data_IF_690870948332
#
_entry.id   IF_690870948332
#
_cell.length_a   1.000
_cell.length_b   1.000
_cell.length_c   1.000
_cell.angle_alpha   90.00
_cell.angle_beta   90.00
_cell.angle_gamma   90.00
#
_symmetry.space_group_name_H-M   'P 1'
#
loop_
_entity.id
_entity.type
_entity.pdbx_description
1 polymer ?
#
# COMPACT_ATOMS: atom_id res chain seq x y z
N UNK A 1 -2.50 7.37 35.80
CA UNK A 1 -3.67 7.53 33.76
C UNK A 1 -2.76 8.86 33.80
N UNK A 2 -1.77 8.72 33.49
CA UNK A 2 -0.71 10.23 32.47
C UNK A 2 -0.88 10.25 31.37
N UNK A 3 -1.41 11.17 30.27
CA UNK A 3 -1.63 11.70 29.38
C UNK A 3 -0.41 11.81 28.54
N UNK A 4 0.31 11.13 27.98
CA UNK A 4 1.39 11.46 26.87
C UNK A 4 0.58 12.48 26.09
N UNK A 5 0.85 13.42 26.30
CA UNK A 5 0.80 14.70 25.57
C UNK A 5 1.78 14.54 23.93
N UNK A 6 1.50 13.99 23.24
CA UNK A 6 2.84 13.97 22.25
C UNK A 6 3.50 14.89 22.02
N UNK A 7 4.38 15.11 22.25
CA UNK A 7 5.38 15.82 21.58
C UNK A 7 5.33 15.84 20.21
N UNK A 8 4.42 16.93 19.35
CA UNK A 8 4.64 16.93 17.69
C UNK A 8 6.22 16.84 17.52
N UNK A 9 7.45 16.01 16.66
CA UNK A 9 8.36 16.29 16.63
C UNK A 9 8.88 16.99 15.90
N UNK A 10 8.62 18.01 14.91
CA UNK A 10 8.90 19.21 13.88
C UNK A 10 9.87 18.14 12.92
N UNK A 11 10.22 18.11 11.98
CA UNK A 11 10.63 17.28 11.21
C UNK A 11 11.76 18.47 10.50
N UNK A 12 12.74 18.59 9.44
CA UNK A 12 13.16 19.11 9.11
C UNK A 12 12.32 19.99 7.93
N UNK A 13 12.35 20.78 7.30
CA UNK A 13 12.01 21.68 5.90
C UNK A 13 12.05 20.86 4.50
N UNK A 14 11.13 20.65 4.10
CA UNK A 14 11.19 20.24 3.30
C UNK A 14 11.64 20.91 1.66
N UNK A 15 12.76 20.50 1.14
CA UNK A 15 13.66 21.94 0.00
C UNK A 15 13.35 20.71 -1.28
N UNK A 16 12.78 19.43 -1.46
CA UNK A 16 12.78 19.02 -2.70
C UNK A 16 11.91 17.49 -2.65
N UNK A 17 10.38 17.78 -3.88
CA UNK A 17 9.47 17.01 -3.20
C UNK A 17 9.59 16.23 -4.45
N UNK A 18 9.41 14.26 -4.64
CA UNK A 18 8.50 14.39 -5.76
C UNK A 18 7.77 14.05 -5.73
N UNK A 19 7.18 14.20 -6.80
CA UNK A 19 5.68 14.17 -7.48
C UNK A 19 4.89 13.06 -8.38
N UNK A 20 4.06 12.54 -7.60
CA UNK A 20 3.57 11.14 -8.69
C UNK A 20 1.83 11.74 -8.61
N UNK A 21 1.66 11.59 -9.67
CA UNK A 21 -0.25 11.95 -9.89
C UNK A 21 -0.66 11.06 -10.19
N UNK A 22 -2.46 11.04 -10.78
CA UNK A 22 -3.10 10.21 -11.20
C UNK A 22 -3.05 9.69 -12.54
N UNK A 23 -2.90 8.44 -12.69
CA UNK A 23 -2.78 7.65 -13.91
C UNK A 23 -3.59 8.73 -15.34
N UNK A 24 -4.40 9.50 -14.66
CA UNK A 24 -5.16 10.42 -15.69
C UNK A 24 -4.86 11.85 -15.63
N UNK A 25 -4.21 12.53 -16.69
CA UNK A 25 -3.21 14.27 -16.48
C UNK A 25 -4.39 15.16 -16.16
N UNK A 26 -6.08 14.70 -16.78
CA UNK A 26 -7.31 15.58 -16.31
C UNK A 26 -7.84 15.71 -15.10
N UNK A 27 -7.35 14.60 -14.35
CA UNK A 27 -7.90 14.33 -13.01
C UNK A 27 -6.67 15.16 -11.87
N UNK A 28 -5.68 15.56 -12.11
CA UNK A 28 -4.16 15.97 -11.70
C UNK A 28 -3.58 16.94 -11.87
N UNK A 29 -4.43 17.58 -12.86
CA UNK A 29 -3.39 18.96 -13.65
C UNK A 29 -3.79 20.15 -12.91
N UNK A 30 -5.16 20.31 -12.89
CA UNK A 30 -6.05 21.49 -11.86
C UNK A 30 -4.54 21.63 -10.20
N UNK A 31 -4.82 20.21 -9.94
CA UNK A 31 -3.92 19.91 -8.79
C UNK A 31 -2.17 20.29 -8.53
N UNK A 32 -1.95 19.73 -9.59
CA UNK A 32 0.07 19.97 -10.12
C UNK A 32 0.13 21.60 -10.24
N UNK A 33 -0.94 22.30 -10.98
CA UNK A 33 -0.89 23.85 -11.23
C UNK A 33 -0.66 24.15 -9.76
N UNK A 34 -1.79 23.88 -9.13
CA UNK A 34 -1.96 24.84 -7.67
C UNK A 34 -0.99 24.28 -6.36
N UNK A 35 0.02 22.85 -6.90
CA UNK A 35 1.18 22.49 -5.94
C UNK A 35 2.20 23.13 -6.06
N UNK A 36 2.32 23.45 -7.66
CA UNK A 36 3.74 24.28 -8.25
C UNK A 36 3.39 25.44 -7.76
N UNK A 37 2.43 26.36 -7.91
CA UNK A 37 2.30 27.67 -7.79
C UNK A 37 2.65 28.03 -5.42
N UNK A 38 2.77 26.95 -5.22
CA UNK A 38 2.78 26.39 -3.68
C UNK A 38 4.14 26.31 -3.48
N UNK A 39 4.73 25.37 -3.95
CA UNK A 39 6.03 24.94 -4.20
C UNK A 39 7.01 26.04 -4.36
N UNK A 40 6.69 27.14 -5.30
CA UNK A 40 7.39 27.85 -5.99
C UNK A 40 7.41 28.95 -4.82
N UNK A 41 6.38 29.77 -4.11
CA UNK A 41 5.81 30.42 -2.97
C UNK A 41 6.68 30.02 -1.55
N UNK A 42 6.92 28.37 -1.83
CA UNK A 42 7.66 27.91 -0.50
C UNK A 42 9.56 27.61 -0.47
N UNK A 43 9.43 28.11 -1.60
CA UNK A 43 11.16 27.40 -2.28
C UNK A 43 11.19 26.11 -2.21
N UNK A 44 10.40 25.63 -2.42
CA UNK A 44 10.48 23.94 -2.86
C UNK A 44 10.73 23.75 -4.21
N UNK A 45 11.34 22.87 -4.38
CA UNK A 45 11.87 22.29 -5.88
C UNK A 45 11.01 20.80 -6.12
N UNK A 46 10.35 20.77 -6.97
CA UNK A 46 9.73 19.65 -7.55
C UNK A 46 10.38 18.77 -8.05
N UNK A 47 10.39 17.73 -8.42
CA UNK A 47 10.64 16.42 -8.92
C UNK A 47 10.15 15.58 -10.04
N UNK A 48 10.21 15.83 -11.10
CA UNK A 48 8.83 14.94 -11.65
C UNK A 48 9.92 13.83 -12.53
N UNK A 49 9.21 13.13 -12.49
CA UNK A 49 10.01 11.49 -13.08
C UNK A 49 9.48 11.77 -14.18
N UNK A 50 10.14 11.21 -15.96
CA UNK A 50 10.07 11.63 -17.24
C UNK A 50 8.16 11.11 -17.48
N UNK A 51 8.16 9.82 -16.74
CA UNK A 51 6.72 9.22 -16.73
C UNK A 51 5.28 10.22 -16.83
N UNK A 52 5.66 11.26 -15.55
CA UNK A 52 5.21 11.88 -14.96
C UNK A 52 5.38 13.41 -15.96
N UNK A 53 6.45 13.68 -16.09
CA UNK A 53 6.84 14.73 -17.51
C UNK A 53 5.77 14.59 -18.71
N UNK A 54 5.97 13.04 -19.10
CA UNK A 54 4.96 13.01 -20.34
C UNK A 54 3.48 13.13 -20.17
N UNK A 55 3.17 12.76 -19.57
CA UNK A 55 1.82 12.32 -18.78
C UNK A 55 1.09 13.81 -18.75
N UNK A 56 2.13 14.84 -18.55
CA UNK A 56 1.38 16.23 -18.24
C UNK A 56 1.74 17.27 -19.58
N UNK A 57 2.46 16.99 -20.69
CA UNK A 57 2.77 17.42 -21.57
C UNK A 57 4.27 18.49 -21.22
N UNK A 58 4.72 17.94 -20.24
CA UNK A 58 5.74 18.92 -19.62
C UNK A 58 7.06 18.84 -20.62
N UNK A 59 7.89 19.19 -21.16
CA UNK A 59 9.14 18.96 -21.52
C UNK A 59 10.10 18.11 -20.70
N UNK A 60 11.47 17.52 -21.33
CA UNK A 60 12.15 16.21 -20.80
C UNK A 60 12.52 17.16 -19.46
N UNK A 61 12.92 16.71 -18.40
CA UNK A 61 13.29 17.36 -17.24
C UNK A 61 14.74 16.97 -16.97
N UNK A 62 15.69 17.36 -16.43
CA UNK A 62 16.76 16.89 -15.81
C UNK A 62 16.47 15.89 -14.55
N UNK A 63 16.34 14.32 -15.05
CA UNK A 63 16.31 13.38 -13.99
C UNK A 63 17.79 13.81 -13.45
N UNK A 64 17.60 14.63 -12.45
CA UNK A 64 19.29 14.93 -11.36
C UNK A 64 19.10 13.72 -10.29
N UNK A 65 19.84 12.52 -10.31
CA UNK A 65 19.79 11.61 -9.50
C UNK A 65 19.62 12.18 -7.52
N UNK A 66 19.24 13.37 -7.78
CA UNK A 66 19.00 14.21 -6.45
C UNK A 66 17.98 12.61 -5.52
N UNK A 67 18.15 12.62 -4.08
CA UNK A 67 16.79 12.04 -3.61
C UNK A 67 16.03 13.12 -2.76
N UNK A 68 14.73 12.79 -2.97
CA UNK A 68 13.15 14.09 -2.53
C UNK A 68 13.77 14.01 -0.94
N UNK A 69 13.23 14.76 -0.21
CA UNK A 69 13.26 14.66 0.95
C UNK A 69 11.55 14.46 1.44
N UNK A 70 10.60 14.18 0.63
CA UNK A 70 9.24 13.63 0.63
C UNK A 70 9.00 13.66 -0.92
N UNK A 71 7.80 12.36 -0.80
CA UNK A 71 7.23 12.19 -2.46
C UNK A 71 5.40 12.96 -2.36
N UNK A 72 5.23 13.87 -2.49
CA UNK A 72 3.74 14.48 -2.83
C UNK A 72 2.90 13.74 -3.93
N UNK A 73 1.59 12.72 -3.51
CA UNK A 73 1.00 12.08 -4.39
C UNK A 73 -0.31 13.21 -4.65
N UNK A 74 -0.87 13.21 -5.75
CA UNK A 74 -2.05 14.01 -6.28
C UNK A 74 -2.93 12.57 -6.99
N UNK A 75 -3.59 11.84 -6.06
CA UNK A 75 -4.80 11.22 -6.41
C UNK A 75 -5.31 10.57 -5.14
N UNK A 76 -5.98 9.04 -5.37
CA UNK A 76 -6.94 8.45 -4.47
C UNK A 76 -5.83 7.10 -3.86
N UNK A 77 -6.37 6.31 -3.03
CA UNK A 77 -5.17 5.21 -2.62
C UNK A 77 -4.44 4.18 -3.53
N UNK A 78 -5.28 3.97 -5.04
CA UNK A 78 -4.44 3.34 -5.85
C UNK A 78 -2.84 3.76 -6.22
N UNK A 79 -2.74 5.53 -6.53
CA UNK A 79 -2.01 6.69 -6.93
C UNK A 79 -0.58 6.72 -5.43
N UNK A 80 -1.52 6.37 -4.50
CA UNK A 80 -0.88 6.32 -3.06
C UNK A 80 0.33 4.98 -2.63
N UNK A 81 -0.47 3.82 -3.66
CA UNK A 81 0.20 2.43 -3.42
C UNK A 81 1.40 1.97 -4.49
N UNK A 82 1.07 3.00 -5.77
CA UNK A 82 2.26 3.19 -6.54
C UNK A 82 3.39 4.03 -5.88
N UNK A 83 3.04 5.15 -5.44
CA UNK A 83 4.05 5.68 -4.52
C UNK A 83 4.98 5.37 -3.96
N UNK A 84 4.41 4.65 -2.80
CA UNK A 84 4.57 3.99 -1.57
C UNK A 84 5.41 2.86 -2.55
N UNK A 85 5.33 1.91 -3.05
CA UNK A 85 6.03 0.82 -4.15
C UNK A 85 7.03 1.88 -4.47
N UNK A 86 7.35 2.81 -5.06
CA UNK A 86 8.29 3.15 -6.22
C UNK A 86 9.03 3.44 -4.84
N UNK A 87 8.70 3.99 -3.29
CA UNK A 87 9.88 5.00 -2.32
C UNK A 87 10.04 3.78 -1.41
N UNK A 88 9.43 2.70 -1.44
CA UNK A 88 9.99 1.30 -0.56
C UNK A 88 11.69 1.31 -0.13
N UNK A 89 12.09 0.71 0.71
CA UNK A 89 13.08 0.80 1.36
C UNK A 89 14.06 2.11 1.21
N UNK A 90 13.33 3.14 1.06
CA UNK A 90 13.78 4.22 0.93
C UNK A 90 13.20 4.78 2.32
N UNK A 91 14.08 5.72 3.26
CA UNK A 91 13.44 7.12 3.62
C UNK A 91 12.46 8.33 3.54
N UNK A 92 12.04 8.22 2.24
CA UNK A 92 11.32 9.33 1.68
C UNK A 92 10.25 8.81 2.37
N UNK A 93 9.32 9.93 2.98
CA UNK A 93 8.47 9.66 3.28
C UNK A 93 7.24 10.64 2.12
N UNK A 94 6.12 9.46 2.28
CA UNK A 94 5.01 9.88 1.22
C UNK A 94 3.89 10.31 1.67
N UNK A 95 3.42 11.33 1.52
CA UNK A 95 1.86 12.14 1.82
C UNK A 95 1.26 12.04 0.54
N UNK A 96 -0.53 11.91 0.31
CA UNK A 96 -1.32 11.97 -0.42
C UNK A 96 -2.34 12.88 -0.32
N UNK A 97 -2.53 14.24 -1.38
CA UNK A 97 -3.87 14.63 -1.48
C UNK A 97 -4.82 14.13 -2.24
N UNK A 98 -6.00 13.76 -1.80
CA UNK A 98 -7.06 12.61 -2.38
C UNK A 98 -7.75 14.12 -3.21
N UNK A 99 -7.77 13.26 -4.52
CA UNK A 99 -8.34 14.07 -5.86
C UNK A 99 -9.81 13.08 -5.94
N UNK A 100 -10.01 12.52 -5.51
CA UNK A 100 -11.32 11.30 -5.77
C UNK A 100 -12.56 11.20 -4.45
N UNK A 101 -12.68 10.38 -4.12
CA UNK A 101 -12.96 9.32 -3.16
C UNK A 101 -12.40 9.26 -2.05
N UNK A 102 -13.13 9.48 -0.24
CA UNK A 102 -12.60 9.58 0.71
C UNK A 102 -11.51 8.05 0.97
N UNK A 103 -10.26 7.66 0.75
CA UNK A 103 -9.82 6.24 1.50
C UNK A 103 -8.68 6.15 2.34
N UNK A 104 -8.15 5.24 2.49
CA UNK A 104 -7.45 5.34 3.76
C UNK A 104 -6.09 5.88 3.64
N UNK A 105 -5.03 6.49 2.83
CA UNK A 105 -4.04 6.66 2.79
C UNK A 105 -3.55 8.41 2.72
N UNK A 106 -4.63 8.49 1.46
CA UNK A 106 -4.31 10.38 1.45
C UNK A 106 -4.79 10.71 2.82
N UNK A 107 -4.07 11.92 3.02
CA UNK A 107 -4.19 12.33 4.34
C UNK A 107 -4.51 13.65 4.16
N UNK A 108 -4.90 14.73 3.01
CA UNK A 108 -5.35 15.64 2.34
C UNK A 108 -6.60 15.99 1.63
N UNK A 109 -7.10 16.35 1.94
CA UNK A 109 -8.47 16.84 0.93
C UNK A 109 -7.72 17.91 -0.04
N UNK A 110 -8.93 17.77 -1.38
CA UNK A 110 -8.78 18.35 -2.10
C UNK A 110 -8.47 19.77 -2.10
N UNK A 111 -9.44 20.31 -1.27
CA UNK A 111 -9.84 22.08 -0.82
C UNK A 111 -9.00 22.36 0.25
N UNK A 112 -7.92 21.59 0.97
CA UNK A 112 -7.36 21.70 1.91
C UNK A 112 -5.64 21.69 1.38
N UNK A 113 -5.23 21.84 0.02
CA UNK A 113 -4.15 21.56 -0.60
C UNK A 113 -3.07 22.21 -0.34
N UNK A 114 -3.41 23.10 -0.43
CA UNK A 114 -2.45 24.57 -0.10
C UNK A 114 -2.03 24.91 1.50
N UNK A 115 -3.15 24.87 2.00
CA UNK A 115 -2.26 24.87 3.87
C UNK A 115 -1.97 23.42 4.33
N UNK A 116 -2.72 22.20 3.59
CA UNK A 116 -2.22 21.05 4.30
C UNK A 116 -0.68 20.92 3.94
N UNK A 117 -0.28 20.89 2.79
CA UNK A 117 1.12 21.14 1.81
C UNK A 117 1.85 22.75 2.83
N UNK A 118 1.41 23.53 2.76
CA UNK A 118 2.19 24.24 3.64
C UNK A 118 3.13 24.03 5.05
N UNK A 119 2.10 23.31 5.92
CA UNK A 119 2.55 22.50 6.97
C UNK A 119 3.53 21.29 6.57
N UNK A 120 3.15 20.42 5.83
CA UNK A 120 4.03 19.72 5.41
C UNK A 120 5.40 19.91 4.81
N UNK A 121 5.40 20.97 3.89
CA UNK A 121 6.64 21.86 3.56
C UNK A 121 7.50 22.27 4.83
N UNK A 122 6.78 22.74 5.52
CA UNK A 122 7.32 23.52 6.65
C UNK A 122 7.55 22.11 7.79
N UNK A 123 8.01 21.26 7.55
CA UNK A 123 7.95 19.50 8.43
C UNK A 123 7.08 19.11 9.68
N UNK A 124 5.58 20.07 9.42
CA UNK A 124 4.74 19.12 10.13
C UNK A 124 4.08 18.32 9.72
N UNK A 125 4.36 17.15 9.66
CA UNK A 125 4.24 16.10 9.60
C UNK A 125 4.85 15.00 10.85
N UNK A 126 4.00 13.79 10.60
CA UNK A 126 4.27 12.30 11.14
C UNK A 126 4.54 11.30 10.27
N UNK A 127 5.53 10.19 10.64
CA UNK A 127 5.73 9.40 9.89
C UNK A 127 5.15 8.51 10.23
N UNK A 128 4.42 7.15 9.81
CA UNK A 128 4.45 5.70 10.08
C UNK A 128 4.95 4.72 8.96
N UNK A 129 5.95 3.60 9.22
CA UNK A 129 6.63 2.94 8.80
C UNK A 129 5.11 1.62 8.58
N UNK A 130 5.19 1.46 7.17
CA UNK A 130 4.62 0.22 6.43
C UNK A 130 5.06 -0.83 6.61
N UNK A 131 4.71 -1.91 7.03
CA UNK A 131 5.67 -3.18 6.64
C UNK A 131 5.17 -3.70 5.36
N UNK A 132 5.54 -4.73 4.49
CA UNK A 132 5.56 -4.72 3.18
C UNK A 132 5.63 -6.10 3.00
N UNK A 133 5.12 -6.98 2.01
CA UNK A 133 4.98 -8.39 2.00
C UNK A 133 6.10 -9.03 1.02
N UNK A 134 6.76 -9.48 0.95
CA UNK A 134 8.06 -10.45 0.09
C UNK A 134 6.95 -11.40 -0.40
N UNK A 135 6.39 -12.30 -1.55
CA UNK A 135 6.25 -13.34 -2.30
C UNK A 135 7.38 -13.85 -2.59
N UNK A 136 7.65 -15.33 -2.61
CA UNK A 136 8.73 -16.02 -3.49
C UNK A 136 7.90 -17.15 -4.09
N UNK A 137 8.41 -17.46 -5.32
CA UNK A 137 8.06 -18.81 -6.04
C UNK A 137 9.28 -19.24 -6.80
N UNK A 138 9.00 -19.93 -7.20
CA UNK A 138 10.09 -20.75 -8.97
C UNK A 138 10.82 -19.73 -9.62
N UNK A 139 9.55 -18.96 -10.32
CA UNK A 139 9.59 -18.02 -11.14
C UNK A 139 10.04 -16.32 -10.41
N UNK A 140 9.97 -16.32 -9.62
CA UNK A 140 10.77 -14.97 -9.30
C UNK A 140 10.08 -14.45 -7.95
N UNK A 141 10.64 -13.12 -7.61
CA UNK A 141 10.32 -12.76 -6.22
C UNK A 141 9.55 -11.07 -6.47
N UNK A 142 8.66 -10.84 -5.80
CA UNK A 142 7.93 -9.11 -5.48
C UNK A 142 7.82 -9.19 -4.56
N UNK A 143 7.37 -8.18 -4.14
CA UNK A 143 6.77 -7.49 -3.04
C UNK A 143 5.78 -6.21 -2.97
N UNK A 144 4.78 -6.55 -1.86
CA UNK A 144 3.22 -6.17 -2.32
C UNK A 144 3.41 -4.66 -1.01
N UNK A 145 3.05 -3.46 -1.23
CA UNK A 145 2.77 -2.74 -0.18
C UNK A 145 1.25 -3.34 0.61
N UNK A 146 0.18 -3.67 -0.16
CA UNK A 146 -1.30 -4.27 0.48
C UNK A 146 -1.44 -5.83 0.66
N UNK A 147 -0.96 -6.43 -0.36
CA UNK A 147 -1.44 -7.59 -0.31
C UNK A 147 -0.68 -8.66 -1.49
N UNK A 148 -0.74 -9.84 -0.78
CA UNK A 148 -0.46 -10.94 -1.95
C UNK A 148 -1.71 -12.09 -2.34
N UNK A 149 -2.11 -12.34 -2.97
CA UNK A 149 -3.60 -12.97 -3.22
C UNK A 149 -3.09 -14.09 -4.25
N UNK A 150 -3.37 -15.64 -3.63
CA UNK A 150 -3.35 -16.78 -4.59
C UNK A 150 -5.26 -17.18 -4.83
N UNK A 151 -5.53 -16.87 -6.16
CA UNK A 151 -6.70 -17.39 -6.93
C UNK A 151 -6.65 -18.11 -8.22
N UNK A 152 -7.76 -18.70 -8.53
CA UNK A 152 -7.87 -19.38 -9.47
C UNK A 152 -7.51 -18.39 -10.65
N UNK A 153 -6.70 -19.29 -11.46
CA UNK A 153 -6.49 -18.85 -12.94
C UNK A 153 -8.00 -18.65 -13.89
N UNK A 154 -9.06 -19.62 -13.58
CA UNK A 154 -9.82 -20.08 -14.13
C UNK A 154 -11.48 -19.45 -13.58
N UNK A 155 -11.67 -18.27 -14.48
CA UNK A 155 -13.29 -17.91 -13.49
C UNK A 155 -14.18 -18.61 -13.60
N UNK A 156 -14.96 -18.77 -12.86
CA UNK A 156 -15.57 -19.52 -12.18
C UNK A 156 -15.30 -21.11 -11.32
N UNK A 157 -14.07 -21.28 -11.55
CA UNK A 157 -13.27 -22.94 -10.92
C UNK A 157 -12.79 -22.63 -9.80
N UNK A 158 -12.97 -23.58 -9.02
CA UNK A 158 -12.41 -23.50 -7.54
C UNK A 158 -11.25 -24.09 -7.35
N UNK A 159 -10.38 -23.50 -6.69
CA UNK A 159 -8.87 -24.28 -6.52
C UNK A 159 -8.85 -24.93 -4.90
N UNK A 160 -8.23 -25.72 -4.97
CA UNK A 160 -7.45 -26.29 -3.58
C UNK A 160 -6.41 -25.93 -2.90
N UNK A 161 -6.67 -24.76 -1.93
CA UNK A 161 -4.93 -24.47 -1.60
C UNK A 161 -4.68 -25.24 -0.16
N UNK A 162 -3.42 -25.89 -0.29
CA UNK A 162 -2.77 -26.13 0.87
C UNK A 162 -2.19 -25.36 1.55
N UNK A 163 -1.88 -25.18 3.17
CA UNK A 163 -1.30 -23.34 3.15
C UNK A 163 -0.69 -24.15 4.78
N UNK A 164 0.11 -23.77 5.17
CA UNK A 164 1.26 -23.59 6.12
C UNK A 164 1.47 -22.02 7.11
N UNK A 165 1.97 -22.13 8.29
CA UNK A 165 2.32 -20.82 8.48
C UNK A 165 4.18 -21.34 9.55
N UNK A 166 4.95 -21.05 9.62
CA UNK A 166 6.20 -21.28 10.38
C UNK A 166 6.01 -22.70 10.07
N UNK A 167 6.06 -23.24 8.55
CA UNK A 167 6.43 -25.03 8.73
C UNK A 167 5.33 -25.74 9.14
N UNK A 168 4.11 -25.50 9.78
CA UNK A 168 3.27 -26.30 10.50
C UNK A 168 2.72 -26.18 9.21
N UNK A 169 1.78 -27.23 8.70
CA UNK A 169 0.89 -27.33 7.79
C UNK A 169 -0.52 -27.40 8.28
N UNK A 170 -1.81 -26.40 8.21
CA UNK A 170 -2.77 -26.39 8.66
C UNK A 170 -4.02 -27.04 7.96
N UNK A 171 -3.60 -27.54 6.40
CA UNK A 171 -4.72 -28.24 6.06
C UNK A 171 -4.61 -27.87 4.82
N UNK A 172 -6.00 -28.16 4.25
CA UNK A 172 -6.05 -27.33 2.59
C UNK A 172 -7.39 -27.07 2.51
N UNK A 173 -7.88 -26.53 1.34
CA UNK A 173 -9.11 -26.12 1.86
C UNK A 173 -9.65 -25.50 0.18
N UNK A 174 -11.17 -25.97 -0.36
CA UNK A 174 -11.59 -25.48 -1.33
C UNK A 174 -11.82 -24.21 -1.14
N UNK A 175 -11.67 -23.41 -1.95
CA UNK A 175 -12.15 -21.76 -2.04
C UNK A 175 -11.68 -21.29 -3.45
N UNK A 176 -12.35 -19.71 -3.72
CA UNK A 176 -11.74 -18.97 -4.95
C UNK A 176 -10.47 -18.64 -4.32
N UNK A 177 -9.47 -18.17 -3.33
CA UNK A 177 -8.12 -17.94 -3.36
C UNK A 177 -8.37 -17.44 -1.54
N UNK A 178 -6.81 -17.08 -1.60
CA UNK A 178 -6.25 -16.88 0.01
C UNK A 178 -5.80 -15.20 -0.55
N UNK A 179 -5.88 -14.61 0.57
CA UNK A 179 -5.06 -13.03 0.83
C UNK A 179 -4.17 -13.21 1.75
N UNK A 180 -3.08 -12.57 1.51
CA UNK A 180 -2.52 -12.53 2.71
C UNK A 180 -1.77 -11.33 2.67
N UNK A 181 -2.22 -10.25 3.51
CA UNK A 181 -2.24 -8.21 3.63
C UNK A 181 -1.33 -8.18 4.58
N UNK A 182 -0.65 -7.04 4.82
CA UNK A 182 -0.58 -5.92 5.49
C UNK A 182 -1.67 -5.33 6.56
N UNK A 183 -1.08 -4.96 7.14
CA UNK A 183 -1.64 -3.44 7.80
C UNK A 183 -2.19 -2.34 6.99
N UNK A 184 -1.78 -2.07 6.31
CA UNK A 184 -2.05 -1.26 4.73
C UNK A 184 -2.79 -1.77 4.13
N UNK A 185 -3.23 -2.87 3.62
CA UNK A 185 -3.84 -3.77 2.85
C UNK A 185 -4.77 -4.35 3.46
N UNK A 186 -4.84 -4.52 4.74
CA UNK A 186 -6.23 -4.96 5.41
C UNK A 186 -7.43 -4.19 5.88
N UNK A 187 -7.13 -2.98 5.21
CA UNK A 187 -8.42 -2.25 4.59
C UNK A 187 -8.77 -2.41 2.84
N UNK A 188 -8.30 -3.11 2.13
CA UNK A 188 -8.46 -3.40 0.42
C UNK A 188 -9.26 -4.32 0.51
N UNK A 189 -8.59 -5.62 -0.47
CA UNK A 189 -9.24 -6.84 -0.87
C UNK A 189 -9.58 -7.30 0.61
N UNK A 190 -8.63 -7.72 1.58
CA UNK A 190 -9.01 -8.52 2.67
C UNK A 190 -10.37 -8.02 3.46
N UNK A 191 -10.64 -6.59 3.59
CA UNK A 191 -11.68 -6.01 4.36
C UNK A 191 -12.44 -6.67 3.55
N UNK A 192 -12.74 -6.64 2.23
CA UNK A 192 -14.01 -6.72 1.41
C UNK A 192 -14.78 -8.41 1.28
N UNK A 193 -13.38 -9.11 1.97
CA UNK A 193 -13.44 -10.68 2.56
C UNK A 193 -13.92 -11.03 3.87
N UNK A 194 -14.20 -9.54 4.33
CA UNK A 194 -14.52 -10.23 5.90
C UNK A 194 -13.16 -10.73 6.79
N UNK A 195 -11.82 -9.37 6.25
CA UNK A 195 -10.85 -9.83 6.89
C UNK A 195 -10.52 -8.69 8.08
N UNK A 196 -9.73 -9.13 8.88
CA UNK A 196 -9.59 -8.27 10.35
C UNK A 196 -8.83 -6.63 9.92
N UNK A 197 -9.29 -5.79 9.93
CA UNK A 197 -8.47 -5.00 10.42
C UNK A 197 -7.28 -4.40 10.73
N UNK A 198 -5.81 -4.51 10.51
CA UNK A 198 -5.13 -4.06 11.81
C UNK A 198 -4.68 -2.86 11.31
N UNK A 199 -4.10 -2.34 12.44
CA UNK A 199 -3.48 -0.74 13.04
C UNK A 199 -2.40 -0.73 11.89
N UNK A 200 -2.05 0.50 11.72
CA UNK A 200 -0.56 1.03 11.14
C UNK A 200 0.25 0.99 12.22
N UNK A 201 1.22 0.29 11.74
CA UNK A 201 2.60 0.24 12.45
C UNK A 201 2.46 -1.07 13.16
N UNK A 202 1.35 -2.20 13.05
CA UNK A 202 2.04 -3.46 13.75
C UNK A 202 2.35 -4.72 12.46
N UNK A 203 3.17 -4.96 13.14
CA UNK A 203 4.28 -6.03 12.49
C UNK A 203 3.89 -7.23 12.41
N UNK A 204 2.69 -7.25 11.54
CA UNK A 204 1.70 -8.62 11.44
C UNK A 204 1.74 -8.84 9.92
N UNK A 205 1.06 -9.89 9.67
CA UNK A 205 0.09 -9.80 8.46
C UNK A 205 -1.33 -10.63 8.80
N UNK A 206 -2.44 -10.31 7.94
CA UNK A 206 -3.46 -11.23 7.89
C UNK A 206 -3.68 -11.79 6.78
N UNK A 207 -4.33 -13.39 7.69
CA UNK A 207 -4.68 -14.28 6.11
C UNK A 207 -6.00 -14.64 6.72
N UNK A 208 -6.17 -14.65 4.81
CA UNK A 208 -8.21 -14.47 5.23
C UNK A 208 -8.36 -15.74 3.60
N UNK A 209 -9.33 -15.89 3.42
CA UNK A 209 -9.75 -16.86 2.33
C UNK A 209 -10.84 -16.06 1.67
N UNK A 210 -10.77 -16.61 0.28
CA UNK A 210 -12.22 -15.98 -0.47
C UNK A 210 -12.68 -17.02 -0.81
N UNK A 211 -14.25 -16.88 -0.49
CA UNK A 211 -15.38 -17.63 -0.70
C UNK A 211 -15.11 -19.13 -0.31
N UNK A 212 -14.34 -18.99 1.20
CA UNK A 212 -14.50 -20.61 1.60
C UNK A 212 -15.26 -21.94 1.72
N UNK A 213 -15.08 -22.98 0.98
CA UNK A 213 -16.32 -23.72 1.19
C UNK A 213 -16.02 -24.72 1.99
N UNK A 214 -16.16 -24.12 3.34
CA UNK A 214 -15.87 -24.73 4.75
C UNK A 214 -16.56 -23.52 6.12
N UNK A 215 -16.93 -24.07 6.76
CA UNK A 215 -17.78 -23.49 7.59
C UNK A 215 -16.64 -23.10 8.98
N UNK A 216 -15.16 -23.94 8.98
CA UNK A 216 -14.57 -23.33 9.58
C UNK A 216 -13.33 -22.56 9.66
N UNK A 217 -13.12 -22.23 8.08
CA UNK A 217 -12.13 -20.91 7.78
C UNK A 217 -12.57 -19.94 8.42
N UNK A 218 -11.08 -19.62 9.10
CA UNK A 218 -11.16 -17.78 9.53
C UNK A 218 -10.03 -17.90 9.53
N UNK A 219 -9.82 -15.91 9.66
CA UNK A 219 -8.93 -15.15 9.37
C UNK A 219 -8.13 -15.57 10.14
N UNK A 220 -6.86 -15.49 10.21
CA UNK A 220 -5.49 -15.61 11.04
C UNK A 220 -5.27 -14.04 11.05
N UNK A 221 -4.30 -13.63 12.09
CA UNK A 221 -3.43 -12.63 12.51
C UNK A 221 -1.75 -12.95 13.00
N UNK A 222 -0.90 -12.80 12.05
CA UNK A 222 0.53 -13.57 12.01
C UNK A 222 1.37 -12.73 12.46
N UNK A 223 2.27 -12.49 13.41
CA UNK A 223 3.16 -12.19 13.65
C UNK A 223 4.43 -11.82 12.28
N UNK A 224 4.94 -10.95 12.68
CA UNK A 224 6.59 -11.02 11.88
C UNK A 224 7.37 -12.24 12.34
N UNK A 225 8.34 -12.94 11.37
CA UNK A 225 9.29 -14.46 11.89
C UNK A 225 8.26 -15.44 11.56
N UNK A 226 7.27 -15.57 11.22
CA UNK A 226 6.35 -16.84 10.67
C UNK A 226 5.93 -16.80 9.09
N UNK A 227 6.48 -16.99 8.10
CA UNK A 227 6.03 -17.37 6.47
C UNK A 227 5.04 -18.43 6.54
N UNK A 228 4.56 -17.46 5.25
CA UNK A 228 3.13 -18.28 5.14
C UNK A 228 3.49 -19.17 3.88
N UNK A 229 3.53 -20.45 3.97
CA UNK A 229 3.07 -21.23 2.56
C UNK A 229 1.72 -21.62 2.18
N UNK A 230 1.49 -20.90 0.81
CA UNK A 230 0.57 -21.65 -0.23
C UNK A 230 0.82 -22.51 -0.88
N UNK A 231 0.14 -23.06 -1.58
CA UNK A 231 0.63 -24.54 -2.33
C UNK A 231 -0.90 -24.67 -3.15
N UNK A 232 -0.76 -24.85 -4.35
CA UNK A 232 -1.80 -25.19 -5.05
C UNK A 232 -1.71 -27.07 -5.42
N UNK A 233 -3.34 -27.42 -5.01
CA UNK A 233 -3.36 -28.88 -4.40
C UNK A 233 -4.62 -29.05 -5.35
N UNK A 234 -5.34 -28.46 -6.41
CA UNK A 234 -5.92 -28.49 -7.47
C UNK A 234 -5.38 -29.43 -8.38
N UNK A 235 -5.74 -30.51 -8.88
CA UNK A 235 -5.47 -31.52 -9.89
C UNK A 235 -5.31 -30.80 -11.28
N UNK A 236 -6.12 -29.98 -11.95
CA UNK A 236 -6.10 -29.54 -13.48
C UNK A 236 -6.05 -27.92 -13.31
N UNK A 237 -6.47 -27.13 -12.42
CA UNK A 237 -6.72 -25.76 -12.11
C UNK A 237 -5.45 -25.00 -12.14
N UNK A 238 -5.03 -24.60 -12.60
CA UNK A 238 -3.81 -23.41 -12.55
C UNK A 238 -4.22 -22.03 -11.28
N UNK A 239 -3.19 -21.90 -10.13
CA UNK A 239 -3.66 -20.60 -9.48
C UNK A 239 -3.01 -19.31 -10.08
N UNK A 240 -3.13 -18.18 -9.61
CA UNK A 240 -2.13 -17.35 -9.99
C UNK A 240 -2.43 -16.38 -8.94
N UNK A 241 -0.73 -15.80 -8.58
CA UNK A 241 -0.43 -15.09 -7.92
C UNK A 241 -0.27 -13.54 -7.98
N UNK A 242 -1.49 -12.79 -7.34
CA UNK A 242 -1.40 -11.15 -7.50
C UNK A 242 -0.62 -10.80 -6.38
N UNK A 243 0.53 -9.66 -6.96
CA UNK A 243 1.02 -8.77 -6.04
C UNK A 243 0.32 -7.25 -5.87
N UNK A 244 -0.19 -6.65 -5.08
CA UNK A 244 -1.55 -5.45 -5.22
C UNK A 244 -2.06 -5.42 -6.33
N UNK A 245 -2.85 -6.63 -6.62
CA UNK A 245 -3.91 -6.72 -7.50
C UNK A 245 -3.55 -7.23 -9.17
N UNK A 246 -1.80 -7.21 -9.03
CA UNK A 246 -1.63 -7.05 -10.91
C UNK A 246 -0.82 -8.67 -10.52
N UNK A 247 -0.95 -9.20 -11.77
CA UNK A 247 -0.93 -11.13 -11.54
C UNK A 247 0.41 -11.08 -11.88
N UNK A 248 1.73 -11.84 -11.20
CA UNK A 248 2.67 -11.90 -11.52
C UNK A 248 3.21 -13.19 -12.01
N UNK A 249 2.58 -14.32 -10.96
CA UNK A 249 2.93 -15.35 -11.73
C UNK A 249 2.02 -16.77 -11.48
N UNK A 250 1.80 -17.84 -12.53
CA UNK A 250 1.37 -18.86 -12.49
C UNK A 250 1.66 -19.98 -11.47
N UNK A 251 0.98 -20.63 -10.64
CA UNK A 251 1.50 -21.61 -9.86
C UNK A 251 0.69 -22.94 -10.29
N UNK A 252 0.78 -23.98 -11.58
CA UNK A 252 0.88 -25.10 -11.79
C UNK A 252 -0.01 -26.05 -10.53
N UNK A 253 -0.62 -27.01 -10.72
CA UNK A 253 -0.86 -28.00 -10.00
C UNK A 253 0.49 -28.40 -9.10
N UNK A 254 0.39 -28.61 -7.85
CA UNK A 254 1.57 -28.86 -6.91
C UNK A 254 2.58 -28.01 -6.67
N UNK A 255 2.74 -26.50 -7.28
CA UNK A 255 3.87 -25.58 -7.07
C UNK A 255 2.77 -24.59 -5.89
N UNK A 256 4.11 -23.52 -5.20
CA UNK A 256 3.99 -22.71 -4.37
C UNK A 256 4.26 -21.05 -4.04
N UNK A 257 4.00 -20.67 -3.60
CA UNK A 257 4.02 -19.42 -3.15
C UNK A 257 4.57 -19.32 -1.42
N UNK A 258 6.23 -18.39 -1.42
CA UNK A 258 5.92 -18.17 -0.04
C UNK A 258 5.78 -16.71 0.38
N UNK A 259 4.65 -16.59 1.25
CA UNK A 259 4.93 -15.38 1.90
C UNK A 259 5.59 -14.65 3.21
N UNK A 260 5.42 -13.79 3.75
CA UNK A 260 6.47 -13.34 4.57
C UNK A 260 6.47 -11.33 4.65
N UNK A 261 6.72 -11.29 6.01
CA UNK A 261 6.47 -9.80 6.10
C UNK A 261 7.97 -9.32 5.42
N UNK A 262 8.54 -8.23 4.78
CA UNK A 262 9.63 -7.63 4.08
C UNK A 262 10.19 -7.15 5.01
N UNK A 263 12.03 -7.21 4.98
CA UNK A 263 12.78 -5.97 5.85
C UNK A 263 12.30 -4.39 5.16
N UNK A 264 11.85 -4.83 4.07
CA UNK A 264 11.92 -3.01 3.74
C UNK A 264 10.49 -2.67 4.17
N UNK A 265 10.10 -1.35 4.22
CA UNK A 265 9.87 -0.50 4.88
C UNK A 265 8.66 0.32 3.48
N UNK A 266 7.59 0.92 3.76
CA UNK A 266 7.28 2.01 3.20
C UNK A 266 6.84 3.26 3.99
N UNK A 267 6.98 4.57 4.07
CA UNK A 267 7.25 5.91 4.81
C UNK A 267 5.36 6.26 4.18
N UNK A 268 4.92 6.13 5.20
CA UNK A 268 3.36 7.33 4.97
C UNK A 268 3.82 8.41 5.75
N UNK A 269 3.82 9.26 5.28
CA UNK A 269 3.49 10.66 5.85
C UNK A 269 2.32 11.23 6.41
N UNK A 270 1.56 11.45 7.03
CA UNK A 270 0.40 12.17 8.07
C UNK A 270 0.61 13.71 8.32
N UNK A 271 -0.47 14.20 8.39
CA UNK A 271 -0.67 15.09 8.83
C UNK A 271 -0.95 14.96 10.33
N UNK A 272 -0.60 15.63 11.53
CA UNK A 272 -0.76 14.74 13.17
C UNK A 272 -1.99 14.64 13.23
N UNK A 273 -3.32 15.29 12.94
CA UNK A 273 -4.80 15.01 13.41
C UNK A 273 -5.16 13.96 12.31
N UNK A 274 -4.42 13.81 11.32
CA UNK A 274 -5.18 12.64 10.07
C UNK A 274 -4.70 11.17 10.26
N UNK A 275 -4.30 10.63 12.01
CA UNK A 275 -4.20 8.87 12.33
C UNK A 275 -5.17 8.09 11.83
N UNK A 276 -4.66 6.75 11.80
CA UNK A 276 -5.27 5.57 11.76
C UNK A 276 -6.78 5.63 12.16
N UNK A 277 -6.86 5.98 13.65
CA UNK A 277 -8.47 5.88 13.82
C UNK A 277 -8.98 7.39 13.49
N UNK A 278 -8.65 8.43 13.05
CA UNK A 278 -9.54 9.47 12.80
C UNK A 278 -10.05 9.16 11.53
N UNK A 279 -9.12 8.62 10.48
CA UNK A 279 -9.42 7.56 9.32
C UNK A 279 -10.96 6.68 9.38
N UNK A 280 -10.30 5.72 10.63
CA UNK A 280 -11.55 4.40 10.25
C UNK A 280 -12.88 5.29 10.46
N UNK A 281 -12.54 6.33 11.44
CA UNK A 281 -13.93 6.92 11.95
C UNK A 281 -14.20 7.62 10.77
N UNK A 282 -13.61 7.86 9.77
CA UNK A 282 -14.38 8.82 8.62
C UNK A 282 -14.88 7.87 7.27
N UNK A 283 -14.20 7.06 7.44
CA UNK A 283 -14.66 5.53 6.47
C UNK A 283 -15.51 4.59 6.74
N UNK A 284 -15.77 4.52 8.19
CA UNK A 284 -16.88 2.80 9.23
C UNK A 284 -17.46 3.76 9.95
N UNK A 285 -17.30 4.85 10.63
CA UNK A 285 -18.43 5.68 11.72
C UNK A 285 -19.42 5.66 11.10
N UNK A 286 -20.56 5.04 11.64
CA UNK A 286 -22.29 5.78 10.96
C UNK A 286 -22.40 7.34 12.31
#
# INVERSE_FOLDING_TARGET
MSSRAGSTTRRAEVKRAAVVTHGKAETGGEALARLRALAEERGVELLLADDELAKHGLGDGDADSTTPDLAVVLGGDGTMLRALQRFRGTSVPVIGVNLGRVGFLASIDRDELEAGLSRVFSGEYEVVELPALDAETDGGRWTAVNDVVVTSSTIGRMIELGWAIGGEELGQLPCDGLICSTPSGSTAYNLSNGGPVLVWGMDAMAINFVAPHSLHARPLVVPRGLDLTVENRTDEVAATVLVDGHPMHELPPGEGVVARLSEERSMLATLPESTFFSRYRRVFGS
#
